data_IF_565898162642
#
_entry.id   IF_565898162642
#
_cell.length_a   1.000
_cell.length_b   1.000
_cell.length_c   1.000
_cell.angle_alpha   90.00
_cell.angle_beta   90.00
_cell.angle_gamma   90.00
#
_symmetry.space_group_name_H-M   'P 1'
#
loop_
_entity.id
_entity.type
_entity.pdbx_description
1 polymer ?
#
# COMPACT_ATOMS: atom_id res chain seq x y z
N UNK A 1 -8.71 10.15 10.09
CA UNK A 1 -9.15 10.25 8.56
C UNK A 1 -9.12 11.23 7.99
N UNK A 2 -8.66 11.55 6.53
CA UNK A 2 -8.37 12.87 6.47
C UNK A 2 -10.10 13.61 5.78
N UNK A 3 -11.17 12.43 5.88
CA UNK A 3 -12.78 12.56 5.98
C UNK A 3 -13.66 13.30 6.75
N UNK A 4 -14.53 14.06 6.92
CA UNK A 4 -15.64 14.44 7.63
C UNK A 4 -17.08 14.14 7.32
N UNK A 5 -17.76 13.02 8.18
CA UNK A 5 -18.74 13.11 7.49
C UNK A 5 -19.82 12.94 8.83
N UNK A 6 -20.64 14.13 8.49
CA UNK A 6 -21.50 14.65 9.87
C UNK A 6 -23.19 14.50 9.17
N UNK A 7 -24.14 14.20 10.43
CA UNK A 7 -25.28 14.34 10.86
C UNK A 7 -25.81 14.99 10.92
N UNK A 8 -27.06 15.83 11.05
CA UNK A 8 -27.13 16.49 11.95
C UNK A 8 -28.92 16.78 11.66
N UNK A 9 -29.92 17.14 12.59
CA UNK A 9 -31.20 16.88 12.87
C UNK A 9 -31.24 18.42 13.13
N UNK A 10 -31.70 19.31 12.86
CA UNK A 10 -32.16 20.44 12.78
C UNK A 10 -33.98 20.48 13.89
N UNK A 11 -34.09 22.10 14.33
CA UNK A 11 -35.19 22.28 15.14
C UNK A 11 -36.33 22.18 14.22
N UNK A 12 -36.50 22.12 13.36
CA UNK A 12 -37.19 21.91 12.05
C UNK A 12 -37.49 19.92 11.85
N UNK A 13 -36.93 19.11 12.01
CA UNK A 13 -36.72 18.07 11.41
C UNK A 13 -36.13 17.47 10.59
N UNK A 14 -35.22 18.61 9.73
CA UNK A 14 -35.16 18.33 8.63
C UNK A 14 -33.55 17.55 8.67
N UNK A 15 -33.10 16.41 8.43
CA UNK A 15 -32.14 15.89 8.41
C UNK A 15 -31.14 16.66 7.32
N UNK A 16 -29.96 17.04 7.59
CA UNK A 16 -28.46 17.47 7.19
C UNK A 16 -27.15 16.98 7.00
N UNK A 17 -26.69 16.03 5.96
CA UNK A 17 -25.41 15.78 5.78
C UNK A 17 -24.74 16.40 4.94
N UNK A 18 -23.24 15.96 5.36
CA UNK A 18 -22.09 16.84 5.35
C UNK A 18 -21.05 15.95 4.78
N UNK A 19 -20.37 15.73 3.71
CA UNK A 19 -19.86 14.94 3.70
C UNK A 19 -17.87 15.72 2.76
N UNK A 20 -17.21 15.28 2.95
CA UNK A 20 -16.17 15.89 2.38
C UNK A 20 -14.44 16.06 3.29
N UNK A 21 -14.03 16.73 2.86
CA UNK A 21 -12.03 17.02 3.50
C UNK A 21 -12.68 16.87 5.09
N UNK A 22 -11.88 17.04 5.96
CA UNK A 22 -11.75 17.26 7.36
C UNK A 22 -11.32 18.31 7.07
N UNK A 23 -11.67 19.63 8.22
CA UNK A 23 -11.26 20.79 8.26
C UNK A 23 -10.15 21.35 8.82
N UNK A 24 -10.08 20.25 10.19
CA UNK A 24 -8.72 20.13 10.81
C UNK A 24 -7.46 20.22 9.96
N UNK A 25 -6.84 21.27 10.46
CA UNK A 25 -5.58 21.51 9.63
C UNK A 25 -5.54 21.64 8.15
N UNK A 26 -6.95 21.73 7.62
CA UNK A 26 -6.57 21.86 5.92
C UNK A 26 -7.10 23.13 5.50
N UNK A 27 -6.31 23.55 5.03
CA UNK A 27 -6.56 25.20 4.06
C UNK A 27 -6.10 24.73 2.36
N UNK A 28 -6.52 25.55 1.44
CA UNK A 28 -6.76 25.73 0.36
C UNK A 28 -6.80 27.58 -0.03
N UNK A 29 -5.74 27.49 -0.32
CA UNK A 29 -5.68 28.83 -1.39
C UNK A 29 -5.93 28.81 -2.93
N UNK A 30 -6.55 29.34 -2.70
CA UNK A 30 -7.62 29.76 -4.63
C UNK A 30 -7.73 30.68 -5.49
N UNK A 31 -7.08 31.02 -6.50
CA UNK A 31 -6.41 32.37 -6.87
C UNK A 31 -7.58 32.65 -7.65
N UNK A 32 -8.39 33.86 -8.35
CA UNK A 32 -9.04 34.06 -9.14
C UNK A 32 -8.65 33.20 -10.64
N UNK A 33 -9.64 32.47 -11.42
CA UNK A 33 -9.91 31.76 -12.51
C UNK A 33 -9.59 30.67 -11.96
N UNK A 34 -8.66 30.21 -11.15
CA UNK A 34 -8.56 28.49 -10.74
C UNK A 34 -9.32 27.71 -10.14
N UNK A 35 -9.32 26.22 -10.01
CA UNK A 35 -10.44 25.39 -9.73
C UNK A 35 -9.69 24.50 -8.97
N UNK A 36 -10.57 23.90 -7.57
CA UNK A 36 -10.41 23.06 -6.83
C UNK A 36 -11.17 21.44 -6.54
N UNK A 37 -10.90 20.42 -7.16
CA UNK A 37 -11.50 19.63 -7.45
C UNK A 37 -11.74 18.95 -5.74
N UNK A 38 -12.90 18.63 -5.35
CA UNK A 38 -12.58 17.69 -3.97
C UNK A 38 -12.84 16.39 -4.56
N UNK A 39 -12.95 15.20 -3.64
CA UNK A 39 -12.62 14.22 -3.85
C UNK A 39 -14.18 14.02 -4.04
N UNK A 40 -14.53 12.81 -4.91
CA UNK A 40 -15.86 12.50 -5.04
C UNK A 40 -16.39 11.57 -3.66
N UNK A 41 -17.65 12.33 -3.39
CA UNK A 41 -18.65 11.56 -2.09
C UNK A 41 -19.72 10.67 -2.80
N UNK A 42 -19.74 9.30 -2.56
CA UNK A 42 -20.72 8.73 -3.24
C UNK A 42 -21.80 7.86 -2.22
N UNK A 43 -23.28 8.44 -2.90
CA UNK A 43 -24.31 8.29 -1.73
C UNK A 43 -24.95 7.13 -2.54
N UNK A 44 -25.80 6.21 -2.02
CA UNK A 44 -26.58 5.06 -2.29
C UNK A 44 -27.91 4.64 -1.51
N UNK A 45 -29.01 4.52 -1.65
CA UNK A 45 -30.22 4.54 -1.12
C UNK A 45 -30.40 2.32 -1.14
N UNK A 46 -30.65 1.66 -0.28
CA UNK A 46 -31.43 0.44 0.19
C UNK A 46 -32.35 0.02 0.37
N UNK A 47 -33.43 -0.67 -0.10
CA UNK A 47 -34.46 -1.22 0.65
C UNK A 47 -34.25 -2.24 1.23
N UNK A 48 -33.09 -3.13 0.77
CA UNK A 48 -32.64 -4.69 1.07
C UNK A 48 -31.49 -4.52 2.74
N UNK A 49 -31.61 -3.20 3.61
CA UNK A 49 -30.66 -2.93 4.27
C UNK A 49 -29.54 -2.65 4.12
N UNK A 50 -28.07 -2.94 4.92
CA UNK A 50 -27.01 -2.75 5.23
C UNK A 50 -26.48 -3.76 4.30
N UNK A 51 -26.69 -5.11 4.11
CA UNK A 51 -26.64 -6.11 3.35
C UNK A 51 -26.82 -5.57 1.65
N UNK A 52 -27.83 -5.01 1.05
CA UNK A 52 -27.65 -4.69 -0.11
C UNK A 52 -27.21 -3.04 -0.41
N UNK A 53 -26.83 -2.63 0.40
CA UNK A 53 -25.90 -1.01 0.23
C UNK A 53 -24.74 -1.97 0.36
N UNK A 54 -23.70 -2.64 0.67
CA UNK A 54 -22.80 -3.36 0.98
C UNK A 54 -22.70 -3.63 -0.81
N UNK A 55 -23.42 -4.77 -1.32
CA UNK A 55 -23.80 -5.28 -2.66
C UNK A 55 -23.90 -4.34 -3.36
N UNK A 56 -24.37 -3.12 -3.51
CA UNK A 56 -24.14 -1.78 -4.33
C UNK A 56 -22.97 -1.50 -3.93
N UNK A 57 -22.30 -1.02 -3.51
CA UNK A 57 -20.69 -0.07 -3.26
C UNK A 57 -19.85 -1.72 -3.49
N UNK A 58 -19.81 -3.07 -3.44
CA UNK A 58 -19.33 -3.87 -4.08
C UNK A 58 -18.91 -4.03 -5.38
N UNK A 59 -20.43 -3.73 -6.07
CA UNK A 59 -20.80 -3.29 -7.54
C UNK A 59 -19.69 -2.29 -7.98
N UNK A 60 -20.00 -0.95 -7.35
CA UNK A 60 -19.55 -0.16 -7.58
C UNK A 60 -17.46 0.13 -8.07
N UNK A 61 -17.37 -0.55 -6.74
CA UNK A 61 -16.08 -0.74 -6.71
C UNK A 61 -14.89 -2.07 -7.96
N UNK A 62 -16.27 -2.99 -8.29
CA UNK A 62 -15.56 -4.18 -8.82
C UNK A 62 -15.63 -2.90 -10.43
N UNK A 63 -16.27 -2.24 -11.11
CA UNK A 63 -16.85 -1.94 -12.28
C UNK A 63 -15.85 -0.16 -12.59
N UNK A 64 -16.15 0.02 -11.58
CA UNK A 64 -15.76 1.76 -11.62
C UNK A 64 -14.39 2.05 -10.97
N UNK A 65 -13.61 1.31 -9.63
CA UNK A 65 -12.56 1.83 -9.43
C UNK A 65 -11.77 0.19 -8.97
N UNK A 66 -11.95 -0.74 -9.70
CA UNK A 66 -10.75 -1.65 -9.60
C UNK A 66 -10.76 -1.86 -11.26
N UNK A 67 -9.20 -1.21 -11.69
CA UNK A 67 -8.64 -1.48 -12.98
C UNK A 67 -8.14 -2.25 -13.08
N UNK A 68 -7.69 -2.37 -14.58
CA UNK A 68 -6.19 -3.07 -15.19
C UNK A 68 -6.38 -4.72 -15.17
N UNK A 69 -5.69 -5.51 -15.61
CA UNK A 69 -5.44 -6.55 -15.66
C UNK A 69 -6.23 -7.75 -14.42
N UNK A 70 -6.56 -7.47 -13.36
CA UNK A 70 -6.65 -7.92 -11.94
C UNK A 70 -8.18 -7.67 -11.84
N UNK A 71 -8.69 -6.92 -12.53
CA UNK A 71 -10.43 -6.80 -12.25
C UNK A 71 -11.01 -7.53 -12.14
N UNK A 72 -11.05 -8.54 -13.54
CA UNK A 72 -11.76 -9.46 -13.35
C UNK A 72 -10.98 -10.57 -13.55
N UNK A 73 -9.88 -10.87 -12.59
CA UNK A 73 -9.24 -12.39 -12.53
C UNK A 73 -9.31 -12.62 -11.24
N UNK A 74 -8.99 -14.00 -10.99
CA UNK A 74 -8.67 -14.31 -9.92
C UNK A 74 -7.38 -14.02 -9.11
N UNK A 75 -7.48 -13.81 -7.92
CA UNK A 75 -5.88 -13.40 -7.70
C UNK A 75 -5.27 -14.76 -7.51
N UNK A 76 -3.67 -14.83 -7.69
CA UNK A 76 -2.70 -15.82 -7.71
C UNK A 76 -3.00 -16.25 -6.12
N UNK A 77 -2.58 -17.72 -5.98
CA UNK A 77 -2.66 -18.22 -4.74
C UNK A 77 -1.04 -17.73 -4.17
N UNK A 78 -0.81 -16.80 -3.07
CA UNK A 78 0.55 -16.27 -2.90
C UNK A 78 0.88 -16.56 -1.36
N UNK A 79 2.70 -16.53 -1.58
CA UNK A 79 3.61 -16.72 0.06
C UNK A 79 4.30 -15.80 -0.34
N UNK A 80 4.86 -15.44 0.69
CA UNK A 80 5.69 -14.73 1.54
C UNK A 80 7.00 -15.13 2.36
N UNK A 81 7.73 -14.51 1.94
CA UNK A 81 9.52 -15.34 3.40
C UNK A 81 9.15 -14.91 4.76
N UNK A 82 8.28 -13.65 4.94
CA UNK A 82 8.66 -13.26 6.26
C UNK A 82 8.86 -14.01 7.53
N UNK A 83 7.81 -15.25 7.65
CA UNK A 83 7.66 -16.17 8.85
C UNK A 83 8.93 -16.87 8.50
N UNK A 84 9.47 -17.18 7.91
CA UNK A 84 10.61 -18.05 7.32
C UNK A 84 11.95 -17.69 7.90
N UNK A 85 12.18 -16.31 7.27
CA UNK A 85 13.20 -15.80 6.90
C UNK A 85 13.92 -14.49 7.85
N UNK A 86 12.68 -13.72 8.39
CA UNK A 86 12.85 -12.46 8.56
C UNK A 86 13.83 -11.55 7.71
N UNK A 87 14.69 -10.71 8.13
CA UNK A 87 15.82 -10.14 7.84
C UNK A 87 16.87 -10.94 7.02
N UNK A 88 17.01 -11.98 7.78
CA UNK A 88 18.03 -13.21 7.16
C UNK A 88 17.51 -14.17 5.99
N UNK A 89 18.17 -13.44 4.75
CA UNK A 89 17.68 -14.56 3.58
C UNK A 89 19.21 -14.18 2.62
N UNK A 90 19.15 -14.95 1.43
CA UNK A 90 19.70 -14.51 0.15
C UNK A 90 18.63 -14.78 -0.60
N UNK A 91 19.62 -14.82 -2.17
CA UNK A 91 18.64 -15.33 -3.50
C UNK A 91 18.58 -16.95 -3.23
N UNK A 92 19.41 -17.50 -2.98
CA UNK A 92 19.26 -18.65 -3.32
C UNK A 92 18.00 -19.74 -2.05
N UNK A 93 17.95 -19.08 -0.93
CA UNK A 93 17.16 -19.26 -0.11
C UNK A 93 15.67 -18.91 -0.72
N UNK A 94 15.58 -17.85 -0.82
CA UNK A 94 14.28 -17.73 -1.92
C UNK A 94 13.59 -18.39 -2.88
N UNK A 95 14.80 -18.70 -3.44
CA UNK A 95 14.55 -19.19 -4.72
C UNK A 95 13.63 -20.90 -3.96
N UNK A 96 14.61 -21.72 -3.44
CA UNK A 96 14.45 -22.84 -2.86
C UNK A 96 12.71 -22.77 -1.63
N UNK A 97 12.79 -21.46 -1.07
CA UNK A 97 11.21 -21.26 -0.54
C UNK A 97 10.40 -21.77 -1.39
N UNK A 98 10.31 -20.66 -2.76
CA UNK A 98 9.70 -20.66 -3.86
C UNK A 98 9.53 -22.18 -4.86
N UNK A 99 10.46 -22.88 -4.75
CA UNK A 99 10.36 -24.37 -5.26
C UNK A 99 9.49 -25.16 -4.60
N UNK A 100 9.85 -25.16 -3.20
CA UNK A 100 9.10 -26.20 -2.23
C UNK A 100 7.73 -25.30 -2.33
N UNK A 101 7.12 -24.38 -2.55
CA UNK A 101 6.21 -23.65 -2.13
C UNK A 101 5.11 -24.12 -3.98
N UNK A 102 5.97 -24.04 -4.70
CA UNK A 102 5.36 -24.56 -6.02
C UNK A 102 4.90 -25.93 -5.93
N UNK A 103 5.42 -27.02 -5.20
CA UNK A 103 4.89 -28.03 -4.52
C UNK A 103 3.65 -27.97 -4.49
N UNK A 104 3.32 -27.64 -3.46
CA UNK A 104 2.27 -27.18 -2.62
C UNK A 104 1.28 -26.30 -3.17
N UNK A 105 1.48 -26.16 -4.95
CA UNK A 105 0.30 -25.49 -5.59
C UNK A 105 0.21 -23.74 -5.65
N UNK A 106 1.39 -23.19 -4.79
CA UNK A 106 1.40 -21.85 -4.90
C UNK A 106 2.06 -21.63 -6.14
N UNK A 107 1.43 -19.72 -6.48
CA UNK A 107 1.13 -19.57 -7.77
C UNK A 107 1.93 -18.00 -7.93
N UNK A 108 2.18 -17.62 -6.57
CA UNK A 108 2.72 -16.48 -6.73
C UNK A 108 3.76 -16.20 -5.48
N UNK A 109 5.43 -15.92 -5.38
CA UNK A 109 6.29 -15.78 -4.29
C UNK A 109 5.90 -13.91 -4.34
N UNK A 110 6.11 -13.49 -3.55
CA UNK A 110 5.92 -12.04 -2.57
C UNK A 110 7.11 -11.84 -2.05
N UNK A 111 8.44 -11.56 -2.05
CA UNK A 111 9.83 -11.17 -1.39
C UNK A 111 9.14 -10.38 -0.39
N UNK A 112 9.54 -9.94 1.36
CA UNK A 112 9.02 -9.37 1.87
C UNK A 112 10.48 -8.69 2.44
N UNK A 113 9.98 -7.57 4.02
CA UNK A 113 10.52 -6.97 3.95
C UNK A 113 12.15 -6.82 3.67
N UNK A 114 13.58 -6.17 3.64
CA UNK A 114 14.89 -6.39 4.15
C UNK A 114 15.58 -6.81 2.63
N UNK A 115 14.67 -6.64 1.63
CA UNK A 115 15.50 -6.66 0.09
C UNK A 115 16.24 -5.49 -0.75
N UNK A 116 16.00 -4.27 0.40
CA UNK A 116 16.40 -3.21 -0.08
C UNK A 116 17.22 -2.37 0.46
N UNK A 117 17.91 -1.30 0.50
CA UNK A 117 19.29 -0.37 0.90
C UNK A 117 19.65 -1.25 2.24
N UNK A 118 20.56 -0.80 3.20
CA UNK A 118 20.84 -1.49 4.22
C UNK A 118 20.00 -2.31 4.99
N UNK A 119 19.06 -2.66 4.96
CA UNK A 119 17.33 -2.93 5.90
C UNK A 119 17.59 -4.21 6.36
N UNK A 120 18.36 -4.71 7.23
CA UNK A 120 18.66 -5.83 8.07
C UNK A 120 17.98 -5.45 9.44
N UNK A 121 17.49 -4.45 9.60
CA UNK A 121 16.69 -4.70 11.12
C UNK A 121 15.11 -3.58 10.55
N UNK A 122 14.35 -3.43 11.62
CA UNK A 122 13.54 -2.41 11.34
C UNK A 122 13.49 -1.25 11.88
N UNK A 123 14.99 -0.85 11.92
CA UNK A 123 15.44 0.67 12.29
C UNK A 123 15.94 1.57 11.50
N UNK A 124 16.16 0.70 10.19
CA UNK A 124 17.27 1.40 9.25
C UNK A 124 16.31 0.94 7.44
N UNK A 125 16.91 2.10 6.82
CA UNK A 125 16.55 1.61 5.26
C UNK A 125 15.50 1.96 5.02
N UNK A 126 14.22 2.38 5.82
CA UNK A 126 12.86 2.92 4.65
C UNK A 126 13.03 3.84 4.42
N UNK A 127 12.92 3.74 3.10
CA UNK A 127 12.78 5.07 2.05
C UNK A 127 13.82 4.62 1.06
N UNK A 128 14.78 3.48 1.00
CA UNK A 128 15.88 3.59 0.34
C UNK A 128 15.57 2.30 -0.69
N UNK A 129 14.79 3.04 -1.88
CA UNK A 129 14.33 1.34 -2.80
C UNK A 129 15.00 0.80 -3.66
N UNK A 130 16.49 0.62 -3.17
CA UNK A 130 17.08 -0.04 -3.99
C UNK A 130 17.54 -1.50 -3.80
N UNK A 131 17.58 -2.14 -4.54
CA UNK A 131 17.95 -3.93 -4.04
C UNK A 131 19.64 -3.94 -3.34
N UNK A 132 19.69 -4.72 -2.29
CA UNK A 132 20.52 -5.07 -1.81
C UNK A 132 21.62 -6.05 -1.74
N UNK A 133 22.09 -5.77 -2.96
CA UNK A 133 22.92 -6.40 -4.06
C UNK A 133 23.67 -7.43 -2.66
N UNK A 134 23.91 -7.66 -1.66
CA UNK A 134 24.79 -8.82 -0.93
C UNK A 134 23.86 -9.84 -0.22
N UNK A 135 22.62 -9.28 -0.60
CA UNK A 135 21.45 -10.49 -0.21
C UNK A 135 20.98 -11.18 -1.66
N UNK A 136 21.33 -9.90 -2.86
CA UNK A 136 19.79 -10.51 -4.23
C UNK A 136 21.35 -10.19 -4.67
N UNK A 137 22.29 -11.00 -5.12
CA UNK A 137 23.77 -10.73 -5.89
C UNK A 137 23.06 -10.47 -7.69
N UNK A 138 21.98 -10.66 -8.35
CA UNK A 138 21.47 -10.47 -9.53
C UNK A 138 19.90 -9.55 -9.58
N UNK A 139 20.18 -8.99 -8.06
CA UNK A 139 19.49 -7.91 -8.12
C UNK A 139 17.34 -8.47 -8.02
N UNK A 140 16.84 -7.70 -8.34
CA UNK A 140 15.44 -7.69 -8.00
C UNK A 140 15.38 -8.43 -9.53
N UNK A 141 15.92 -8.11 -10.63
CA UNK A 141 15.50 -8.31 -12.27
C UNK A 141 15.57 -9.95 -11.89
N UNK A 142 17.08 -10.10 -11.72
CA UNK A 142 17.74 -11.59 -11.36
C UNK A 142 16.84 -12.69 -10.55
N UNK A 143 16.42 -12.15 -9.57
CA UNK A 143 15.63 -13.10 -8.62
C UNK A 143 14.06 -13.52 -9.39
N UNK A 144 13.61 -12.01 -10.01
CA UNK A 144 11.89 -12.16 -10.51
C UNK A 144 12.43 -13.67 -11.68
N UNK A 145 13.65 -13.18 -12.73
CA UNK A 145 13.72 -14.41 -13.72
C UNK A 145 13.65 -16.00 -12.99
N UNK A 146 14.95 -15.88 -12.22
CA UNK A 146 14.69 -17.23 -11.33
C UNK A 146 13.49 -17.69 -10.83
N UNK A 147 12.91 -16.96 -10.19
CA UNK A 147 11.02 -17.60 -9.70
C UNK A 147 10.60 -18.12 -10.75
N UNK A 148 10.62 -16.77 -11.81
CA UNK A 148 9.97 -17.28 -13.18
C UNK A 148 9.87 -18.74 -13.56
N UNK A 149 11.53 -18.64 -13.88
CA UNK A 149 12.08 -20.09 -14.95
C UNK A 149 12.29 -21.20 -13.99
N UNK A 150 12.81 -21.39 -12.84
CA UNK A 150 13.00 -22.06 -12.19
C UNK A 150 11.59 -22.90 -11.03
N UNK A 151 10.79 -21.76 -11.28
CA UNK A 151 9.51 -22.26 -10.36
C UNK A 151 8.17 -22.46 -11.19
N UNK A 152 8.23 -21.48 -12.34
CA UNK A 152 6.74 -21.29 -13.12
C UNK A 152 6.00 -20.41 -11.88
N UNK A 153 6.38 -19.34 -11.32
CA UNK A 153 5.72 -18.61 -10.18
C UNK A 153 5.63 -16.81 -10.72
N UNK A 154 4.51 -16.32 -10.58
CA UNK A 154 4.45 -14.66 -10.04
C UNK A 154 5.59 -14.34 -9.16
N UNK A 155 6.02 -13.18 -9.33
CA UNK A 155 7.01 -12.46 -8.61
C UNK A 155 6.51 -10.84 -7.89
N UNK A 156 6.48 -10.88 -6.91
CA UNK A 156 6.22 -9.69 -6.29
C UNK A 156 6.83 -9.01 -5.10
N UNK A 157 6.71 -7.78 -4.79
CA UNK A 157 7.74 -7.13 -3.74
C UNK A 157 6.72 -6.89 -2.79
N UNK A 158 7.68 -6.57 -1.21
CA UNK A 158 6.90 -5.97 -0.10
C UNK A 158 7.56 -4.29 -0.73
N UNK A 159 6.29 -3.20 -0.08
CA UNK A 159 6.82 -1.49 -0.31
C UNK A 159 6.29 -1.61 0.71
N UNK A 160 6.65 -0.68 1.88
CA UNK A 160 6.16 0.58 2.60
C UNK A 160 6.38 2.04 2.48
N UNK A 161 5.64 2.10 1.36
CA UNK A 161 6.73 4.10 0.71
C UNK A 161 6.04 5.19 1.84
N UNK A 162 4.67 4.69 2.82
CA UNK A 162 4.53 5.77 3.20
C UNK A 162 5.56 6.20 4.62
N UNK A 163 6.44 5.24 5.09
CA UNK A 163 7.24 5.36 6.05
C UNK A 163 8.39 5.66 5.39
N UNK A 164 9.55 5.99 6.49
CA UNK A 164 10.56 6.62 6.03
C UNK A 164 11.63 6.64 7.38
N UNK A 165 12.47 5.97 7.35
CA UNK A 165 14.00 5.51 8.90
C UNK A 165 14.50 7.25 8.97
N UNK A 166 15.18 7.28 9.93
CA UNK A 166 16.27 8.60 10.12
C UNK A 166 17.34 8.15 9.57
N UNK A 167 17.40 6.58 9.26
CA UNK A 167 18.66 5.60 8.87
C UNK A 167 18.21 5.28 7.61
N UNK A 168 18.15 6.82 6.99
CA UNK A 168 18.08 6.14 4.79
C UNK A 168 18.79 7.17 4.46
N UNK A 169 19.04 6.94 3.26
CA UNK A 169 19.89 8.03 2.36
C UNK A 169 18.43 8.92 1.95
N UNK A 170 17.31 8.53 1.90
CA UNK A 170 16.23 9.40 1.57
C UNK A 170 16.14 10.49 2.32
N UNK A 171 16.05 9.84 3.85
CA UNK A 171 15.71 11.19 5.33
C UNK A 171 17.28 11.99 4.91
N UNK A 172 18.33 11.79 5.30
CA UNK A 172 19.75 12.16 4.62
C UNK A 172 19.74 13.62 3.84
N UNK A 173 18.99 13.20 2.59
CA UNK A 173 19.05 14.46 1.38
C UNK A 173 17.55 14.75 1.25
N UNK A 174 16.89 14.39 2.32
CA UNK A 174 15.48 15.36 1.94
C UNK A 174 14.78 15.24 3.42
N UNK A 175 15.37 15.31 4.21
CA UNK A 175 14.60 15.78 5.98
C UNK A 175 13.06 16.37 6.26
N UNK A 176 13.20 17.06 5.14
CA UNK A 176 12.03 18.54 4.96
C UNK A 176 10.92 17.34 4.40
N UNK A 177 10.84 16.25 3.85
CA UNK A 177 10.06 15.20 3.56
C UNK A 177 8.94 14.65 4.31
N UNK A 178 9.58 14.63 5.54
CA UNK A 178 9.07 13.92 6.73
C UNK A 178 7.87 14.70 7.51
N UNK A 179 6.39 13.86 7.53
CA UNK A 179 5.22 14.40 7.95
C UNK A 179 5.67 14.76 9.41
N UNK A 180 5.54 15.97 9.97
CA UNK A 180 5.81 16.00 11.80
C UNK A 180 5.19 17.13 11.87
N UNK A 181 4.89 17.34 13.35
CA UNK A 181 4.60 18.52 13.84
C UNK A 181 5.45 19.64 13.99
N UNK A 182 5.90 20.75 13.75
CA UNK A 182 6.73 21.77 14.35
C UNK A 182 7.11 21.68 15.42
N UNK A 183 8.38 21.79 15.63
CA UNK A 183 9.03 21.82 17.26
C UNK A 183 8.95 20.42 17.58
N UNK A 184 8.39 19.27 17.49
CA UNK A 184 7.86 17.66 17.91
C UNK A 184 9.26 16.68 17.02
N UNK A 185 10.04 15.77 17.94
CA UNK A 185 10.28 14.59 17.00
C UNK A 185 9.16 13.85 16.46
N UNK A 186 10.03 13.24 15.08
CA UNK A 186 8.96 12.74 13.75
C UNK A 186 8.62 11.40 14.62
N UNK A 187 7.32 11.01 14.46
CA UNK A 187 6.96 9.69 15.19
C UNK A 187 7.87 8.64 13.93
N UNK A 188 8.70 7.22 14.10
CA UNK A 188 8.95 6.59 13.62
C UNK A 188 8.21 5.42 13.31
#
# INVERSE_FOLDING_TARGET
GNFLMQAEVDTYDVTRILMGIHPMGFQWHLEPGESFQTPEAIITFSEDGLNGMSQTFHKLFRTRLARGYWRDKERPILINNWEATYFDFNEDMIVEIAKSAKKAGIEMFVLDDGWFGTRNDDKQGLGDWFANLNKLEHGISGLSKRIEEECGMKFGLWFEPEMVNEDSNLYRNHPEWILKTPHRKSCH
#
